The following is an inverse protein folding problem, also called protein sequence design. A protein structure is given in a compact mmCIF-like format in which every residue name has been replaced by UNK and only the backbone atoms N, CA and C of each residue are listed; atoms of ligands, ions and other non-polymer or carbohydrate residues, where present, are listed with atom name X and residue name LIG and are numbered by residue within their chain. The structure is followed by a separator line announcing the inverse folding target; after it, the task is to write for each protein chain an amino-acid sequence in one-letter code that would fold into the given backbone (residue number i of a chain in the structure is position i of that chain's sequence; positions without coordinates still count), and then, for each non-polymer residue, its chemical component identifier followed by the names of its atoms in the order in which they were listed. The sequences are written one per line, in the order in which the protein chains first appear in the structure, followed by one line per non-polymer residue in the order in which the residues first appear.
data_IF_729020795692
#
_entry.id   IF_729020795692
#
_cell.length_a   1.000
_cell.length_b   1.000
_cell.length_c   1.000
_cell.angle_alpha   90.00
_cell.angle_beta   90.00
_cell.angle_gamma   90.00
#
_symmetry.space_group_name_H-M   'P 1'
#
loop_
_entity.id
_entity.type
_entity.pdbx_description
1 polymer ?
#
# COMPACT_ATOMS: atom_id res chain seq x y z
N UNK A 1 -3.35 -35.71 20.60
CA UNK A 1 -3.03 -34.41 19.52
C UNK A 1 -2.07 -33.51 20.58
N UNK A 2 -1.17 -33.39 21.00
CA UNK A 2 -0.66 -32.42 21.57
C UNK A 2 -0.31 -31.17 21.16
N UNK A 3 -1.45 -30.19 21.43
CA UNK A 3 -1.02 -28.66 21.14
C UNK A 3 0.40 -28.34 21.78
N UNK A 4 1.23 -27.89 21.18
CA UNK A 4 2.44 -27.71 21.95
C UNK A 4 2.28 -25.85 21.59
N UNK A 5 2.43 -25.60 22.88
CA UNK A 5 2.46 -23.84 23.32
C UNK A 5 3.38 -23.13 22.26
N UNK A 6 3.24 -21.74 21.86
CA UNK A 6 4.27 -21.33 20.97
C UNK A 6 5.49 -21.11 21.89
N UNK A 7 6.74 -21.00 21.46
CA UNK A 7 7.50 -20.21 22.41
C UNK A 7 7.63 -18.83 22.16
N UNK A 8 8.07 -17.99 23.50
CA UNK A 8 8.06 -16.76 24.11
C UNK A 8 8.19 -15.67 22.52
N UNK A 9 9.51 -16.22 21.82
CA UNK A 9 10.12 -15.84 20.54
C UNK A 9 9.19 -16.05 19.64
N UNK A 10 8.61 -17.12 19.44
CA UNK A 10 7.40 -17.14 18.09
C UNK A 10 6.17 -16.66 18.86
N UNK A 11 5.77 -16.41 20.21
CA UNK A 11 4.40 -15.47 20.62
C UNK A 11 5.01 -13.90 20.46
N UNK A 12 5.69 -13.52 20.63
CA UNK A 12 6.19 -12.26 20.46
C UNK A 12 6.97 -12.09 18.42
N UNK A 13 6.60 -13.18 17.50
CA UNK A 13 7.12 -12.67 16.04
C UNK A 13 5.49 -12.34 15.53
N UNK A 14 4.22 -13.39 16.18
CA UNK A 14 3.47 -13.54 15.48
C UNK A 14 2.51 -12.04 15.99
N UNK A 15 2.67 -11.05 17.26
CA UNK A 15 2.35 -10.35 17.67
C UNK A 15 3.00 -8.85 16.73
N UNK A 16 3.99 -9.20 16.12
CA UNK A 16 4.71 -7.82 15.80
C UNK A 16 3.90 -8.21 14.15
N UNK A 17 3.85 -9.15 14.06
CA UNK A 17 3.42 -9.11 12.59
C UNK A 17 1.82 -8.67 12.16
N UNK A 18 1.32 -9.38 13.85
CA UNK A 18 -0.19 -8.80 13.81
C UNK A 18 -0.45 -7.10 13.77
N UNK A 19 0.50 -6.71 14.65
CA UNK A 19 0.70 -4.73 14.48
C UNK A 19 0.67 -4.91 13.24
N UNK A 20 1.92 -5.10 12.55
CA UNK A 20 2.15 -4.63 11.30
C UNK A 20 0.41 -4.98 10.30
N UNK A 21 0.19 -6.23 10.08
CA UNK A 21 -1.61 -6.25 9.57
C UNK A 21 -2.34 -5.21 9.65
N UNK A 22 -2.11 -4.68 11.16
CA UNK A 22 -3.57 -3.75 11.74
C UNK A 22 -3.10 -2.34 11.41
N UNK A 23 -1.87 -2.46 11.39
CA UNK A 23 -1.17 -0.97 10.67
C UNK A 23 -1.58 -0.77 9.15
N UNK A 24 -1.03 -2.24 8.70
CA UNK A 24 -1.35 -1.65 7.00
C UNK A 24 -2.61 -1.51 6.32
N UNK A 25 -3.78 -2.09 7.37
CA UNK A 25 -5.21 -2.32 7.03
C UNK A 25 -5.80 -0.98 7.30
N UNK A 26 -5.02 -0.12 8.32
CA UNK A 26 -5.48 1.03 8.70
C UNK A 26 -5.23 1.83 7.99
N UNK A 27 -3.71 2.28 7.69
CA UNK A 27 -2.98 3.51 6.94
C UNK A 27 -4.09 2.85 5.29
N UNK A 28 -4.60 1.87 4.71
CA UNK A 28 -5.13 1.42 3.62
C UNK A 28 -7.17 2.25 3.92
N UNK A 29 -7.60 1.44 5.02
CA UNK A 29 -8.80 2.70 5.31
C UNK A 29 -8.92 3.86 5.09
N UNK A 30 -7.51 4.96 5.82
CA UNK A 30 -7.66 5.33 5.70
C UNK A 30 -6.96 6.60 4.64
N UNK A 31 -6.24 6.19 3.64
CA UNK A 31 -6.42 6.91 2.41
C UNK A 31 -7.49 6.83 1.67
N UNK A 32 -8.26 5.45 1.48
CA UNK A 32 -9.51 5.41 1.26
C UNK A 32 -10.54 6.20 1.54
N UNK A 33 -10.65 6.42 2.94
CA UNK A 33 -11.71 7.27 3.33
C UNK A 33 -11.55 9.07 2.91
N UNK A 34 -10.24 9.41 3.08
CA UNK A 34 -9.85 10.79 2.20
C UNK A 34 -9.64 10.58 0.99
N UNK A 35 -9.90 9.97 0.43
CA UNK A 35 -9.60 10.07 -1.06
C UNK A 35 -10.73 9.94 -1.94
N UNK A 36 -11.91 9.67 -0.69
CA UNK A 36 -13.25 9.23 -0.90
C UNK A 36 -13.66 8.05 -1.68
N UNK A 37 -12.20 7.06 -1.82
CA UNK A 37 -12.14 5.92 -2.97
C UNK A 37 -12.74 4.58 -2.52
N UNK A 38 -12.65 3.94 -3.21
CA UNK A 38 -13.74 2.51 -3.29
C UNK A 38 -12.23 1.03 -2.98
N UNK A 39 -12.63 -0.02 -2.50
CA UNK A 39 -11.44 -0.91 -2.88
C UNK A 39 -12.34 -1.50 -3.78
N UNK A 40 -11.60 -2.57 -4.62
CA UNK A 40 -12.49 -3.68 -5.77
C UNK A 40 -11.51 -5.06 -5.42
N UNK A 41 -12.51 -5.61 -4.93
CA UNK A 41 -11.73 -7.28 -5.29
C UNK A 41 -11.55 -7.86 -6.81
N UNK A 42 -10.73 -9.28 -7.11
CA UNK A 42 -10.97 -9.54 -8.54
C UNK A 42 -12.18 -9.58 -9.19
N UNK A 43 -13.24 -9.86 -8.33
CA UNK A 43 -14.59 -10.48 -8.94
C UNK A 43 -14.98 -9.04 -9.72
N UNK A 44 -15.01 -7.93 -9.07
CA UNK A 44 -15.94 -6.38 -9.12
C UNK A 44 -15.09 -5.63 -9.51
N UNK A 45 -13.65 -5.73 -9.74
CA UNK A 45 -12.55 -4.51 -10.01
C UNK A 45 -13.22 -3.96 -11.53
N UNK A 46 -12.59 -2.34 -11.68
CA UNK A 46 -12.68 -1.71 -13.01
C UNK A 46 -11.13 -2.06 -13.54
N UNK A 47 -10.14 -2.44 -13.28
CA UNK A 47 -9.06 -3.18 -13.66
C UNK A 47 -9.11 -4.35 -14.15
N UNK A 48 -8.42 -4.52 -15.37
CA UNK A 48 -8.96 -5.80 -15.88
C UNK A 48 -7.17 -6.03 -16.63
N UNK A 49 -6.09 -7.46 -16.07
CA UNK A 49 -5.23 -7.81 -16.72
C UNK A 49 -4.89 -7.96 -18.15
N UNK A 50 -4.26 -7.30 -18.86
CA UNK A 50 -3.60 -7.43 -19.95
C UNK A 50 -3.85 -8.87 -20.27
N UNK A 51 -2.72 -9.62 -19.38
CA UNK A 51 -2.07 -11.02 -19.36
C UNK A 51 -3.13 -12.02 -19.81
N UNK A 52 -3.25 -11.65 -17.78
CA UNK A 52 -4.41 -12.90 -17.40
C UNK A 52 -6.12 -13.13 -17.93
N UNK A 53 -6.44 -11.98 -18.70
CA UNK A 53 -8.09 -11.83 -19.10
C UNK A 53 -8.54 -11.54 -17.58
N UNK A 54 -8.52 -11.27 -16.46
CA UNK A 54 -8.83 -11.36 -14.93
C UNK A 54 -8.72 -10.28 -14.84
N UNK A 55 -10.13 -9.82 -13.76
CA UNK A 55 -10.12 -8.56 -13.23
C UNK A 55 -8.34 -8.44 -12.12
N UNK A 56 -8.36 -7.20 -11.98
CA UNK A 56 -7.62 -7.17 -10.52
C UNK A 56 -7.77 -6.66 -9.49
N UNK A 57 -7.39 -7.20 -8.32
CA UNK A 57 -7.75 -6.49 -6.64
C UNK A 57 -6.72 -5.15 -6.73
N UNK A 58 -7.42 -3.97 -6.10
CA UNK A 58 -6.57 -2.78 -5.93
C UNK A 58 -7.21 -2.06 -4.56
N UNK A 59 -6.19 -1.49 -3.93
CA UNK A 59 -6.33 -1.05 -2.71
C UNK A 59 -7.65 -0.17 -2.61
N UNK A 60 -7.61 1.11 -3.84
CA UNK A 60 -8.12 2.47 -3.52
C UNK A 60 -8.36 2.76 -5.48
N UNK A 61 -9.65 2.97 -5.88
CA UNK A 61 -10.42 3.56 -7.01
C UNK A 61 -10.93 4.99 -6.29
N UNK A 62 -10.09 6.08 -7.09
CA UNK A 62 -10.82 7.65 -6.96
C UNK A 62 -10.78 8.21 -8.00
N UNK A 63 -12.12 8.41 -8.74
CA UNK A 63 -12.14 9.37 -9.98
C UNK A 63 -10.82 8.22 -10.99
N UNK A 64 -10.29 9.18 -11.63
CA UNK A 64 -9.65 8.12 -13.05
C UNK A 64 -8.25 7.57 -12.49
N UNK A 65 -7.95 8.07 -10.97
CA UNK A 65 -7.14 6.90 -9.92
C UNK A 65 -6.81 5.86 -9.84
N UNK A 66 -6.18 5.20 -9.94
CA UNK A 66 -6.07 3.50 -9.38
C UNK A 66 -4.25 3.84 -8.29
N UNK A 67 -5.13 3.37 -6.91
CA UNK A 67 -3.64 3.64 -5.77
C UNK A 67 -3.62 2.16 -5.47
N UNK A 68 -2.63 1.55 -5.58
CA UNK A 68 -1.49 0.49 -4.97
C UNK A 68 -0.84 1.28 -3.58
N UNK A 69 -1.34 0.58 -2.00
CA UNK A 69 -1.31 1.00 -1.06
C UNK A 69 -0.62 -0.50 0.04
N UNK A 70 0.90 0.22 0.22
CA UNK A 70 1.76 -0.94 0.84
C UNK A 70 2.30 -0.26 2.01
N UNK A 71 2.39 -1.22 3.05
CA UNK A 71 3.49 -0.76 3.83
C UNK A 71 4.90 -0.44 3.79
N UNK A 72 5.18 -1.37 3.03
CA UNK A 72 7.13 -1.96 2.13
C UNK A 72 6.94 -1.78 1.51
N UNK A 73 7.83 -1.96 0.49
CA UNK A 73 8.32 -2.68 -1.05
C UNK A 73 7.90 -3.79 -1.38
N UNK A 74 8.30 -4.58 -0.18
CA UNK A 74 8.47 -5.87 -0.82
C UNK A 74 7.08 -7.02 -0.22
N UNK A 75 6.15 -6.19 0.33
CA UNK A 75 4.40 -6.78 0.47
C UNK A 75 4.07 -7.10 -1.24
N UNK A 76 3.51 -8.01 -0.95
CA UNK A 76 2.49 -8.28 -2.28
C UNK A 76 1.19 -7.23 -2.67
N UNK A 77 1.22 -6.97 -3.60
CA UNK A 77 -0.45 -6.03 -3.65
C UNK A 77 -1.47 -6.53 -3.61
N UNK A 78 -2.59 -6.26 -3.29
CA UNK A 78 -3.82 -7.14 -3.28
C UNK A 78 -3.81 -8.41 -4.03
N UNK A 79 -4.09 -9.62 -3.61
CA UNK A 79 -4.51 -10.67 -4.57
C UNK A 79 -3.72 -11.13 -5.19
N UNK A 80 -2.26 -10.54 -4.86
CA UNK A 80 -0.97 -11.02 -5.94
C UNK A 80 -0.29 -12.36 -5.50
N UNK A 81 0.07 -12.91 -6.18
CA UNK A 81 0.25 -13.97 -6.00
C UNK A 81 2.02 -14.32 -6.29
N UNK A 82 2.38 -13.33 -7.16
CA UNK A 82 3.76 -12.77 -7.41
C UNK A 82 4.32 -11.58 -7.68
N UNK A 83 6.24 -11.24 -7.37
CA UNK A 83 6.49 -9.80 -7.73
C UNK A 83 6.17 -9.74 -9.46
N UNK A 84 5.98 -10.41 -10.13
CA UNK A 84 6.25 -10.19 -11.55
C UNK A 84 4.34 -9.85 -11.97
N UNK A 85 3.40 -10.24 -10.90
CA UNK A 85 1.85 -10.25 -11.63
C UNK A 85 1.73 -8.24 -10.68
N UNK A 86 2.62 -8.26 -9.55
CA UNK A 86 2.22 -7.13 -9.12
C UNK A 86 3.70 -6.01 -9.98
N UNK A 87 4.17 -6.21 -10.67
CA UNK A 87 5.31 -5.13 -11.91
C UNK A 87 3.78 -4.83 -12.72
N UNK A 88 2.95 -5.95 -13.59
CA UNK A 88 2.04 -5.76 -14.21
C UNK A 88 1.17 -4.79 -14.10
N UNK A 89 1.08 -4.63 -12.86
CA UNK A 89 -0.46 -3.90 -12.17
C UNK A 89 -0.90 -2.19 -12.84
N UNK A 90 0.84 -1.54 -12.95
CA UNK A 90 0.57 -0.58 -13.80
C UNK A 90 0.03 -0.07 -14.85
N UNK A 91 0.55 -0.95 -16.20
CA UNK A 91 0.11 -1.61 -17.24
C UNK A 91 -1.53 -1.77 -17.40
N UNK A 92 -1.61 -2.86 -16.64
CA UNK A 92 -2.96 -3.11 -16.54
C UNK A 92 -3.94 -2.03 -15.94
N UNK A 93 -3.91 -0.76 -15.14
CA UNK A 93 -4.26 0.06 -14.86
C UNK A 93 -4.72 0.95 -16.14
N UNK A 94 -3.33 1.07 -17.17
CA UNK A 94 -3.45 1.94 -18.07
C UNK A 94 -4.25 1.31 -19.56
N UNK A 95 -4.34 0.22 -19.33
CA UNK A 95 -5.12 -0.05 -20.35
C UNK A 95 -6.68 -0.65 -20.00
N UNK A 96 -7.53 -0.10 -18.54
CA UNK A 96 -8.29 0.61 -18.51
C UNK A 96 -8.86 1.33 -18.46
N UNK A 97 -7.94 2.32 -18.96
CA UNK A 97 -8.14 3.80 -18.73
C UNK A 97 -8.25 4.42 -17.28
N UNK A 98 -6.89 4.04 -16.36
CA UNK A 98 -6.49 4.64 -14.92
C UNK A 98 -5.31 5.55 -15.11
N UNK A 99 -4.83 6.24 -14.43
CA UNK A 99 -3.48 6.29 -14.22
C UNK A 99 -3.10 5.58 -12.93
N UNK A 100 -2.43 4.97 -12.96
CA UNK A 100 -1.62 4.38 -11.51
C UNK A 100 -0.89 5.07 -10.75
N UNK A 101 -1.19 5.07 -9.22
CA UNK A 101 -0.34 5.36 -8.40
C UNK A 101 0.15 4.95 -6.91
N UNK A 102 1.41 5.02 -6.90
CA UNK A 102 1.77 4.18 -5.66
C UNK A 102 2.38 4.35 -4.63
N UNK A 103 1.46 4.17 -3.80
CA UNK A 103 1.87 4.27 -1.92
C UNK A 103 2.79 3.51 -1.55
N UNK A 104 3.87 3.78 -0.68
CA UNK A 104 4.49 3.25 0.30
C UNK A 104 5.28 4.01 1.57
N UNK A 105 4.66 3.39 3.00
CA UNK A 105 4.33 3.97 3.73
C UNK A 105 6.13 4.06 4.94
N UNK A 106 6.57 2.83 4.28
CA UNK A 106 7.85 2.65 5.00
C UNK A 106 9.24 3.18 4.24
N UNK A 107 9.89 3.81 4.90
CA UNK A 107 11.49 4.21 4.44
C UNK A 107 12.23 3.32 4.13
N UNK A 108 12.61 3.01 3.11
CA UNK A 108 13.93 2.53 2.72
C UNK A 108 14.74 2.36 3.84
N UNK A 109 14.83 1.39 4.79
CA UNK A 109 16.34 1.88 5.97
C UNK A 109 17.58 1.74 4.98
N UNK A 110 18.36 2.71 5.14
CA UNK A 110 19.69 3.27 4.51
C UNK A 110 20.99 1.82 4.85
N UNK A 111 20.81 1.51 5.53
CA UNK A 111 21.71 0.45 6.12
C UNK A 111 20.95 -1.11 6.84
N UNK A 112 20.28 -1.84 6.06
CA UNK A 112 19.89 -3.38 6.91
C UNK A 112 20.38 -3.96 5.61
N UNK A 113 20.77 -5.05 5.99
CA UNK A 113 21.48 -6.36 5.06
C UNK A 113 20.56 -6.65 4.04
N UNK A 114 19.20 -6.07 3.93
CA UNK A 114 18.06 -6.69 3.35
C UNK A 114 17.83 -4.91 2.15
N UNK A 115 18.88 -3.96 2.59
CA UNK A 115 18.73 -2.66 1.92
C UNK A 115 18.82 -2.65 0.38
N UNK A 116 19.42 -3.89 -0.11
CA UNK A 116 19.76 -4.49 -1.55
C UNK A 116 18.33 -4.71 -2.44
N UNK A 117 18.20 -5.42 -1.47
CA UNK A 117 16.63 -6.51 -2.12
C UNK A 117 15.04 -5.43 -1.84
N UNK A 118 15.52 -4.73 -0.96
CA UNK A 118 13.96 -3.40 -0.76
C UNK A 118 14.53 -2.41 -1.68
N UNK A 119 15.56 -1.93 -2.13
CA UNK A 119 15.59 -1.12 -2.99
C UNK A 119 15.42 -1.10 -4.33
N UNK A 120 16.02 -2.81 -4.57
CA UNK A 120 15.98 -3.39 -6.19
C UNK A 120 13.99 -3.08 -6.25
N UNK A 121 13.20 -4.23 -5.16
CA UNK A 121 11.88 -3.75 -5.59
C UNK A 121 11.04 -2.54 -5.29
N UNK A 122 11.89 -1.88 -4.60
CA UNK A 122 11.20 -0.15 -4.98
C UNK A 122 11.75 0.58 -6.32
N UNK A 123 12.95 0.08 -6.87
CA UNK A 123 13.72 0.42 -8.35
C UNK A 123 12.24 -0.13 -9.15
N UNK A 124 12.09 -1.30 -9.12
CA UNK A 124 11.60 -1.84 -10.24
C UNK A 124 9.86 -1.06 -9.97
N UNK A 125 9.47 -1.57 -9.43
CA UNK A 125 7.79 -0.68 -9.14
C UNK A 125 7.98 0.99 -9.24
N UNK A 126 8.76 1.39 -8.55
CA UNK A 126 8.98 3.31 -9.33
C UNK A 126 8.88 3.08 -10.88
N UNK A 127 9.48 2.67 -11.57
CA UNK A 127 9.98 2.56 -12.65
C UNK A 127 8.78 1.73 -13.57
N UNK A 128 8.09 0.69 -13.15
CA UNK A 128 6.74 0.55 -13.49
C UNK A 128 5.97 1.21 -13.54
N UNK A 129 5.68 2.38 -12.76
CA UNK A 129 4.48 2.76 -12.10
C UNK A 129 4.63 4.69 -13.19
N UNK A 130 6.10 4.87 -12.76
CA UNK A 130 6.74 5.91 -13.97
C UNK A 130 6.66 5.41 -15.82
N UNK A 131 6.86 4.32 -15.64
CA UNK A 131 6.49 4.44 -17.57
C UNK A 131 5.09 4.00 -17.67
N UNK A 132 4.43 3.80 -17.40
CA UNK A 132 2.73 4.19 -17.24
C UNK A 132 2.36 5.21 -17.45
N UNK A 133 2.94 6.53 -17.08
CA UNK A 133 2.27 7.83 -16.80
C UNK A 133 2.07 7.91 -15.10
N UNK A 134 2.38 6.87 -14.51
CA UNK A 134 1.47 7.13 -12.95
C UNK A 134 2.47 7.80 -12.40
N UNK A 135 1.92 8.44 -10.69
CA UNK A 135 2.87 8.59 -9.90
C UNK A 135 3.31 7.65 -8.72
N UNK A 136 4.42 8.43 -7.91
CA UNK A 136 4.84 6.99 -7.03
C UNK A 136 5.28 8.00 -5.38
N UNK A 137 5.00 7.83 -4.62
CA UNK A 137 4.94 8.48 -3.21
C UNK A 137 5.61 7.41 -2.15
N UNK A 138 6.62 8.11 -1.69
CA UNK A 138 7.42 6.92 -1.03
C UNK A 138 7.99 7.53 0.86
N UNK A 139 7.97 6.58 1.42
CA UNK A 139 7.51 7.22 3.21
C UNK A 139 6.50 7.79 3.03
N UNK A 140 6.07 7.69 4.78
CA UNK A 140 5.10 8.36 5.29
C UNK A 140 4.53 9.49 5.21
N UNK A 141 5.70 10.88 5.09
CA UNK A 141 5.69 12.50 4.88
C UNK A 141 5.13 12.40 3.55
N UNK A 142 5.69 11.71 2.63
CA UNK A 142 4.81 12.23 1.09
C UNK A 142 3.58 11.32 0.95
N UNK A 143 3.58 10.40 1.66
CA UNK A 143 1.71 10.02 1.67
C UNK A 143 1.37 10.83 2.21
N UNK A 144 0.95 10.98 2.74
CA UNK A 144 0.43 11.72 3.98
C UNK A 144 0.63 12.94 3.08
N UNK A 145 1.21 14.27 2.50
CA UNK A 145 0.94 15.02 2.17
C UNK A 145 0.06 15.05 0.97
N UNK A 146 0.17 14.05 0.43
CA UNK A 146 -0.55 14.03 -1.08
C UNK A 146 -2.33 13.95 -0.77
N UNK A 147 -2.25 12.68 0.53
CA UNK A 147 -3.92 12.83 1.00
C UNK A 147 -4.15 14.43 1.65
N UNK A 148 -3.20 14.84 2.44
CA UNK A 148 -3.68 16.25 3.34
C UNK A 148 -3.97 17.15 1.52
N UNK A 149 -3.12 17.37 0.76
CA UNK A 149 -3.75 17.93 -0.59
C UNK A 149 -5.25 17.54 -0.78
N UNK A 150 -5.61 16.70 -1.07
CA UNK A 150 -6.65 15.79 -1.35
C UNK A 150 -8.04 15.92 -0.64
N UNK A 151 -7.71 16.36 1.16
CA UNK A 151 -8.73 16.01 2.14
C UNK A 151 -9.47 17.34 2.09
N UNK A 152 -10.69 17.53 2.67
CA UNK A 152 -11.65 18.57 2.90
C UNK A 152 -11.31 18.84 3.93
N UNK A 153 -11.64 20.21 4.44
CA UNK A 153 -10.93 20.79 5.64
C UNK A 153 -10.91 20.07 6.98
N UNK A 154 -12.12 19.50 6.86
CA UNK A 154 -12.35 18.59 8.38
C UNK A 154 -11.52 17.37 8.31
N UNK A 155 -10.96 16.47 7.38
CA UNK A 155 -10.57 15.10 6.98
C UNK A 155 -8.84 15.92 6.92
N UNK A 156 -8.68 17.14 6.96
CA UNK A 156 -7.01 17.28 7.21
C UNK A 156 -7.17 17.34 8.81
N UNK A 157 -7.95 17.49 9.11
CA UNK A 157 -7.72 17.82 10.94
C UNK A 157 -7.74 16.54 11.66
N UNK A 158 -8.22 15.70 10.84
CA UNK A 158 -8.43 13.75 10.94
C UNK A 158 -6.73 13.64 10.92
N UNK A 159 -6.49 13.89 9.59
CA UNK A 159 -5.33 13.27 9.47
C UNK A 159 -3.90 13.65 10.39
N UNK A 160 -3.92 15.02 10.37
CA UNK A 160 -2.85 15.67 11.60
C UNK A 160 -3.18 15.17 12.92
N UNK A 161 -4.71 14.87 13.39
CA UNK A 161 -4.39 14.05 14.72
C UNK A 161 -3.74 12.15 14.49
N UNK A 162 -4.39 11.77 13.44
CA UNK A 162 -4.11 10.20 13.00
C UNK A 162 -2.65 10.15 12.78
N UNK A 163 -2.43 10.69 12.43
CA UNK A 163 -0.78 10.49 11.09
C UNK A 163 0.03 11.49 11.87
N UNK A 164 0.15 12.37 12.32
CA UNK A 164 1.57 13.73 12.53
C UNK A 164 1.37 13.74 13.93
N UNK A 165 0.07 13.85 14.52
CA UNK A 165 -0.01 14.52 16.19
C UNK A 165 1.11 13.66 17.09
N UNK A 166 1.12 14.34 17.97
CA UNK A 166 2.07 13.39 19.10
C UNK A 166 0.90 12.22 19.97
N UNK A 167 0.22 12.32 19.48
CA UNK A 167 -0.97 11.12 19.83
C UNK A 167 -1.15 10.23 18.49
N UNK A 168 -0.32 10.35 17.55
CA UNK A 168 -0.41 9.58 16.38
C UNK A 168 -1.20 8.09 16.95
N UNK A 169 -2.19 7.75 16.50
CA UNK A 169 -2.44 6.24 16.39
C UNK A 169 -1.49 5.09 16.40
N UNK A 170 -1.01 5.43 15.23
CA UNK A 170 -0.10 4.49 15.10
C UNK A 170 1.73 4.33 15.83
N UNK A 171 1.85 5.30 16.77
CA UNK A 171 2.73 5.32 17.38
C UNK A 171 2.80 4.39 18.79
N UNK A 172 1.72 4.21 18.96
CA UNK A 172 1.79 2.89 19.95
C UNK A 172 0.72 1.85 19.91
N UNK A 173 0.86 1.22 18.53
CA UNK A 173 1.24 -0.10 17.68
C UNK A 173 2.31 -0.92 17.88
#
# INVERSE_FOLDING_TARGET
MTQTNPSPDQAQMNMEDFKQAELHAFRVRSCQIVLAGKAYSSENSPVRSIKAGRRRAVSCVSGNFVYQIKSNALQLGPECTSPLEELSLPADCRSSGFTPRLFIFDKVPRHSAFGDTHSWALSMLTKNYLAQGGDVFIGEDCCWDHLEEKASASMRLVINKIARGPDALWRGL
#
